data_IF_225989554445
#
_entry.id   IF_225989554445
#
_cell.length_a   1.000
_cell.length_b   1.000
_cell.length_c   1.000
_cell.angle_alpha   90.00
_cell.angle_beta   90.00
_cell.angle_gamma   90.00
#
_symmetry.space_group_name_H-M   'P 1'
#
loop_
_entity.id
_entity.type
_entity.pdbx_description
1 polymer ?
#
# COMPACT_ATOMS: atom_id res chain seq x y z
N UNK A 1 -10.48 -51.02 -3.72
CA UNK A 1 -9.10 -49.76 -4.37
C UNK A 1 -10.69 -48.95 -4.86
N UNK A 2 -10.72 -47.95 -4.37
CA UNK A 2 -11.32 -46.67 -4.83
C UNK A 2 -10.83 -46.05 -5.64
N UNK A 3 -11.05 -45.74 -7.02
CA UNK A 3 -10.73 -45.02 -7.90
C UNK A 3 -9.80 -43.49 -7.03
N UNK A 4 -8.81 -43.15 -7.13
CA UNK A 4 -8.17 -42.03 -7.03
C UNK A 4 -9.45 -40.72 -7.92
N UNK A 5 -10.48 -40.22 -7.01
CA UNK A 5 -10.68 -38.91 -8.13
C UNK A 5 -9.25 -38.30 -8.76
N UNK A 6 -9.48 -38.20 -9.89
CA UNK A 6 -8.37 -37.86 -11.13
C UNK A 6 -8.85 -35.79 -10.75
N UNK A 7 -7.24 -35.72 -10.19
CA UNK A 7 -7.01 -33.95 -10.59
C UNK A 7 -7.78 -33.29 -11.67
N UNK A 8 -8.14 -32.69 -11.45
CA UNK A 8 -9.01 -31.77 -12.62
C UNK A 8 -7.55 -31.67 -13.61
N UNK A 9 -7.75 -31.66 -15.09
CA UNK A 9 -6.46 -31.02 -15.35
C UNK A 9 -5.86 -30.00 -15.07
N UNK A 10 -4.66 -29.51 -15.12
CA UNK A 10 -3.92 -28.51 -15.15
C UNK A 10 -4.25 -27.83 -16.25
N UNK A 11 -4.67 -26.73 -16.04
CA UNK A 11 -5.45 -25.26 -16.57
C UNK A 11 -3.63 -25.26 -17.67
N UNK A 12 -3.67 -24.86 -18.32
CA UNK A 12 -2.97 -24.18 -18.96
C UNK A 12 -2.65 -22.63 -19.44
N UNK A 13 -1.82 -22.29 -18.99
CA UNK A 13 -1.61 -21.06 -18.81
C UNK A 13 -1.83 -19.99 -20.24
N UNK A 14 -1.96 -20.84 -21.85
CA UNK A 14 -2.38 -20.55 -22.43
C UNK A 14 -3.75 -20.40 -22.56
N UNK A 15 -4.37 -21.35 -21.75
CA UNK A 15 -6.22 -21.03 -22.04
C UNK A 15 -6.64 -19.95 -21.11
N UNK A 16 -5.70 -19.50 -20.10
CA UNK A 16 -5.94 -18.19 -19.16
C UNK A 16 -5.82 -17.36 -19.95
N UNK A 17 -4.89 -17.02 -20.90
CA UNK A 17 -4.53 -16.08 -21.58
C UNK A 17 -6.08 -15.45 -23.11
N UNK A 18 -6.79 -17.27 -22.94
CA UNK A 18 -7.54 -16.94 -24.45
C UNK A 18 -8.57 -16.13 -24.54
N UNK A 19 -8.93 -15.29 -23.28
CA UNK A 19 -9.80 -14.06 -23.22
C UNK A 19 -8.84 -12.70 -23.69
N UNK A 20 -9.19 -11.80 -24.85
CA UNK A 20 -8.57 -10.68 -25.16
C UNK A 20 -8.27 -9.61 -24.31
N UNK A 21 -9.36 -9.65 -23.13
CA UNK A 21 -9.08 -8.48 -22.30
C UNK A 21 -7.82 -8.76 -21.05
N UNK A 22 -8.30 -10.46 -20.59
CA UNK A 22 -7.17 -10.60 -19.97
C UNK A 22 -5.93 -10.62 -20.73
N UNK A 23 -5.72 -11.18 -21.72
CA UNK A 23 -4.52 -11.50 -22.73
C UNK A 23 -3.50 -10.03 -22.35
N UNK A 24 -4.70 -8.96 -22.73
CA UNK A 24 -3.78 -7.43 -22.87
C UNK A 24 -3.54 -6.59 -21.54
N UNK A 25 -4.60 -7.31 -20.26
CA UNK A 25 -4.10 -7.13 -19.35
C UNK A 25 -2.89 -7.39 -18.93
N UNK A 26 -2.61 -9.44 -18.73
CA UNK A 26 -1.55 -9.27 -18.71
C UNK A 26 0.07 -8.89 -19.72
N UNK A 27 -0.49 -8.47 -20.56
CA UNK A 27 0.37 -8.12 -21.28
C UNK A 27 0.81 -6.44 -21.09
N UNK A 28 -0.21 -5.51 -20.11
CA UNK A 28 0.18 -4.46 -19.92
C UNK A 28 0.49 -4.33 -18.43
N UNK A 29 0.50 -4.96 -17.39
CA UNK A 29 0.74 -5.63 -15.93
C UNK A 29 2.24 -5.95 -15.85
N UNK A 30 2.46 -7.04 -16.74
CA UNK A 30 4.23 -7.66 -17.22
C UNK A 30 5.43 -6.80 -17.61
N UNK A 31 4.60 -5.90 -18.18
CA UNK A 31 6.07 -5.40 -18.20
C UNK A 31 6.76 -4.40 -17.23
N UNK A 32 6.04 -4.49 -16.08
CA UNK A 32 5.97 -3.57 -14.98
C UNK A 32 7.01 -4.80 -13.70
N UNK A 33 7.10 -5.63 -14.25
CA UNK A 33 7.83 -6.95 -13.43
C UNK A 33 9.15 -6.79 -13.18
N UNK A 34 10.03 -5.77 -13.71
CA UNK A 34 11.28 -5.56 -13.56
C UNK A 34 11.22 -4.86 -11.84
N UNK A 35 9.72 -3.87 -11.33
CA UNK A 35 9.93 -3.13 -10.49
C UNK A 35 10.42 -4.21 -9.10
N UNK A 36 11.41 -3.53 -8.09
CA UNK A 36 11.71 -4.45 -7.04
C UNK A 36 11.79 -3.50 -6.00
N UNK A 37 10.53 -3.37 -4.89
CA UNK A 37 10.24 -2.49 -3.70
C UNK A 37 11.45 -2.48 -2.70
N UNK A 38 11.89 -0.91 -2.10
CA UNK A 38 12.18 -1.31 -0.72
C UNK A 38 11.50 -0.06 -0.12
N UNK A 39 11.70 -0.29 0.83
CA UNK A 39 10.69 0.96 2.11
C UNK A 39 11.72 1.33 2.93
N UNK A 40 11.83 2.84 2.83
CA UNK A 40 12.72 3.64 3.95
C UNK A 40 11.93 4.66 4.41
N UNK A 41 12.29 4.43 6.04
CA UNK A 41 12.01 5.67 6.62
C UNK A 41 12.88 6.67 7.03
N UNK A 42 12.32 7.84 6.41
CA UNK A 42 13.48 9.05 6.14
C UNK A 42 14.04 9.93 7.52
N UNK A 43 12.66 9.82 8.36
CA UNK A 43 13.18 10.65 9.80
C UNK A 43 12.08 9.92 10.83
N UNK A 44 12.56 9.89 12.23
CA UNK A 44 11.47 10.00 13.00
C UNK A 44 10.78 11.40 13.02
N UNK A 45 11.04 12.48 12.59
CA UNK A 45 10.39 13.71 13.21
C UNK A 45 8.56 13.29 12.06
N UNK A 46 7.61 13.63 13.17
CA UNK A 46 6.88 14.36 12.42
C UNK A 46 6.01 15.49 12.89
N UNK A 47 5.59 16.35 12.31
CA UNK A 47 4.65 17.49 12.73
C UNK A 47 3.56 17.16 13.12
N UNK A 48 2.72 15.81 13.00
CA UNK A 48 1.30 15.35 13.64
C UNK A 48 2.45 14.04 14.93
N UNK A 49 0.65 14.10 15.97
CA UNK A 49 0.90 12.95 16.94
C UNK A 49 -0.50 12.13 16.65
N UNK A 50 -0.39 10.98 15.67
CA UNK A 50 -1.53 10.29 15.55
C UNK A 50 -1.67 9.32 16.68
N UNK A 51 -3.17 9.07 17.24
CA UNK A 51 -3.49 7.98 17.88
C UNK A 51 -2.85 6.48 16.74
N UNK A 52 -2.82 5.49 17.31
CA UNK A 52 -2.31 4.29 16.84
C UNK A 52 -1.06 4.17 16.03
N UNK A 53 -0.37 5.17 15.75
CA UNK A 53 0.67 5.37 15.00
C UNK A 53 2.05 4.57 15.65
N UNK A 54 2.52 3.46 15.17
CA UNK A 54 3.80 2.82 15.14
C UNK A 54 4.66 3.43 15.37
N UNK A 55 5.48 4.81 15.07
CA UNK A 55 5.95 5.94 15.38
C UNK A 55 6.15 6.25 17.25
N UNK A 56 4.81 6.15 17.62
CA UNK A 56 4.76 7.20 18.67
C UNK A 56 4.24 5.64 19.64
N UNK A 57 3.71 4.83 19.43
CA UNK A 57 3.01 4.12 20.47
C UNK A 57 3.84 2.54 20.76
N UNK A 58 5.09 2.94 20.28
CA UNK A 58 6.55 1.85 20.47
C UNK A 58 7.92 2.72 20.81
N UNK A 59 8.24 1.92 21.88
CA UNK A 59 9.58 2.42 22.37
C UNK A 59 10.53 2.99 21.38
N UNK A 60 10.56 3.02 20.50
CA UNK A 60 11.12 2.90 18.96
C UNK A 60 11.34 4.63 18.41
N UNK A 61 12.47 5.36 19.12
CA UNK A 61 12.42 6.63 18.70
C UNK A 61 14.22 6.35 18.33
N UNK A 62 14.03 6.60 16.57
CA UNK A 62 15.10 6.31 15.65
C UNK A 62 15.67 8.06 15.37
N UNK A 63 16.88 8.36 16.04
CA UNK A 63 17.54 9.67 15.94
C UNK A 63 18.06 9.66 14.55
N UNK A 64 17.29 10.23 13.71
CA UNK A 64 17.83 10.83 12.12
C UNK A 64 18.36 11.88 12.12
N UNK A 65 19.36 12.37 12.16
CA UNK A 65 20.22 13.35 12.69
C UNK A 65 19.62 14.11 10.81
N UNK A 66 19.24 15.44 10.53
CA UNK A 66 19.23 16.50 9.75
C UNK A 66 20.81 16.39 9.34
N UNK A 67 20.97 16.23 8.33
CA UNK A 67 22.50 16.71 7.16
C UNK A 67 22.87 15.37 6.55
N UNK A 68 22.32 14.25 6.91
CA UNK A 68 23.17 13.30 6.45
C UNK A 68 22.58 13.18 5.25
N UNK A 69 23.13 14.19 3.94
CA UNK A 69 22.61 13.98 2.48
C UNK A 69 23.40 13.12 1.64
N UNK A 70 24.94 12.82 2.13
CA UNK A 70 25.94 11.89 1.72
C UNK A 70 25.12 10.87 2.15
N UNK A 71 25.35 10.05 3.27
CA UNK A 71 25.40 8.92 3.99
C UNK A 71 23.40 7.89 2.88
N UNK A 72 22.29 8.57 2.83
CA UNK A 72 21.36 8.74 2.03
C UNK A 72 21.70 8.59 0.33
N UNK A 73 22.73 8.97 -0.09
CA UNK A 73 23.16 9.25 -1.74
C UNK A 73 23.82 7.85 -2.14
N UNK A 74 24.77 7.22 -0.62
CA UNK A 74 25.47 6.45 -0.53
C UNK A 74 24.60 5.03 -0.27
N UNK A 75 23.51 5.06 0.37
CA UNK A 75 22.38 3.96 0.52
C UNK A 75 21.96 3.89 -0.85
N UNK A 76 21.61 5.11 -1.61
CA UNK A 76 19.94 4.78 -2.64
C UNK A 76 21.28 3.95 -4.01
N UNK A 77 22.61 4.61 -3.68
CA UNK A 77 23.46 3.92 -4.79
C UNK A 77 23.82 2.09 -4.47
N UNK A 78 23.86 2.05 -3.18
CA UNK A 78 24.15 0.84 -2.73
C UNK A 78 22.85 -0.12 -3.20
N UNK A 79 21.99 0.11 -2.78
CA UNK A 79 20.12 -0.40 -2.88
C UNK A 79 20.22 -0.85 -4.77
N UNK A 80 20.69 0.45 -5.22
CA UNK A 80 20.73 0.40 -7.11
C UNK A 80 21.47 -0.65 -7.40
N UNK A 81 22.34 -0.84 -6.80
CA UNK A 81 23.45 -1.95 -6.78
C UNK A 81 23.25 -3.33 -6.77
N UNK A 82 22.35 -3.55 -5.78
CA UNK A 82 21.49 -4.87 -4.67
C UNK A 82 20.54 -5.02 -5.81
N UNK A 83 20.08 -4.21 -6.46
CA UNK A 83 19.06 -4.48 -7.74
C UNK A 83 17.71 -3.99 -7.26
N UNK A 84 17.65 -2.88 -6.28
CA UNK A 84 16.43 -2.22 -6.13
C UNK A 84 16.00 -1.25 -7.28
N UNK A 85 15.03 -1.19 -7.89
CA UNK A 85 14.51 -0.23 -8.81
C UNK A 85 12.98 0.53 -8.36
N UNK A 86 12.74 0.66 -7.34
CA UNK A 86 11.58 1.20 -6.84
C UNK A 86 11.86 1.17 -5.49
N UNK A 87 11.82 2.76 -4.73
CA UNK A 87 11.71 3.09 -3.71
C UNK A 87 10.72 3.78 -3.20
N UNK A 88 9.89 3.12 -1.83
CA UNK A 88 9.10 3.79 -1.18
C UNK A 88 9.08 4.30 0.11
N UNK A 89 9.46 5.91 0.11
CA UNK A 89 9.96 6.68 1.19
C UNK A 89 8.70 7.15 2.26
N UNK A 90 8.97 7.03 3.37
CA UNK A 90 7.69 6.72 4.49
C UNK A 90 8.63 7.22 5.58
N UNK A 91 8.15 7.10 6.42
CA UNK A 91 8.90 7.38 8.34
C UNK A 91 8.70 8.47 9.02
N UNK A 92 8.29 8.58 9.82
CA UNK A 92 7.19 9.87 10.80
C UNK A 92 6.70 10.40 9.08
N UNK A 93 7.53 11.78 8.66
CA UNK A 93 6.90 12.83 7.58
C UNK A 93 7.82 13.07 6.93
N UNK A 94 7.88 12.76 5.74
CA UNK A 94 9.20 13.15 4.47
C UNK A 94 9.05 14.54 4.44
N UNK A 95 8.10 14.69 4.25
CA UNK A 95 7.87 16.48 4.34
C UNK A 95 8.82 17.35 4.97
N UNK A 96 9.21 16.86 5.56
CA UNK A 96 9.75 17.49 7.06
C UNK A 96 11.58 17.56 6.22
N UNK A 97 11.64 16.88 5.75
CA UNK A 97 13.25 16.07 4.89
C UNK A 97 13.21 16.58 3.20
N UNK A 98 12.85 17.47 2.64
CA UNK A 98 12.62 17.66 1.39
C UNK A 98 14.28 17.73 0.41
N UNK A 99 15.32 17.77 1.20
CA UNK A 99 16.96 17.71 0.99
C UNK A 99 16.84 16.45 0.68
N UNK A 100 16.54 15.55 1.42
CA UNK A 100 16.50 13.63 1.23
C UNK A 100 15.87 13.45 0.19
N UNK A 101 14.55 13.76 0.50
CA UNK A 101 13.64 13.56 -1.09
C UNK A 101 14.23 13.65 -2.68
N UNK A 102 14.88 14.71 -2.42
CA UNK A 102 15.58 15.67 -3.63
C UNK A 102 16.91 14.39 -3.99
N UNK A 103 17.54 14.03 -3.11
CA UNK A 103 18.82 12.76 -3.31
C UNK A 103 18.35 11.88 -3.71
N UNK A 104 17.52 10.87 -3.15
CA UNK A 104 16.74 9.80 -3.08
C UNK A 104 16.07 9.63 -4.56
N UNK A 105 15.34 10.61 -4.84
CA UNK A 105 15.00 11.46 -6.21
C UNK A 105 16.18 11.15 -7.40
N UNK A 106 17.16 11.88 -7.14
CA UNK A 106 18.31 12.03 -8.27
C UNK A 106 19.02 10.69 -8.23
N UNK A 107 18.81 9.75 -7.32
CA UNK A 107 19.91 8.43 -7.12
C UNK A 107 18.80 7.64 -7.90
N UNK A 108 17.54 7.68 -7.42
CA UNK A 108 16.51 6.31 -7.84
C UNK A 108 15.25 7.41 -8.13
N UNK A 109 15.31 7.42 -9.50
CA UNK A 109 14.04 8.15 -10.00
C UNK A 109 12.34 7.62 -9.86
N UNK A 110 12.16 6.15 -9.68
CA UNK A 110 11.13 5.33 -9.70
C UNK A 110 10.99 4.69 -8.11
N UNK A 111 9.68 5.94 -7.98
CA UNK A 111 9.22 5.71 -6.11
C UNK A 111 8.08 6.33 -5.89
N UNK A 112 7.66 6.09 -4.61
CA UNK A 112 6.62 6.65 -4.25
C UNK A 112 6.80 7.77 -2.90
N UNK A 113 6.05 8.45 -1.83
CA UNK A 113 6.30 9.12 -0.78
C UNK A 113 5.16 8.88 0.31
N UNK A 114 4.96 8.15 1.01
CA UNK A 114 4.10 8.05 2.08
C UNK A 114 3.82 9.40 2.64
N UNK A 115 2.88 10.53 2.66
CA UNK A 115 2.86 11.74 3.81
C UNK A 115 1.74 11.81 4.31
N UNK A 116 1.63 12.81 5.47
CA UNK A 116 0.66 13.30 5.98
C UNK A 116 -0.04 14.52 5.54
N UNK A 117 0.29 14.91 4.12
CA UNK A 117 -0.04 15.70 3.05
C UNK A 117 0.02 17.32 4.32
N UNK A 118 0.35 17.24 5.37
CA UNK A 118 -0.30 18.50 5.78
C UNK A 118 0.63 20.03 5.05
N UNK A 119 2.22 19.23 4.63
CA UNK A 119 2.95 20.30 4.01
C UNK A 119 3.44 19.70 2.55
N UNK A 120 3.29 20.44 1.34
CA UNK A 120 3.51 19.81 0.08
C UNK A 120 4.78 19.43 -0.02
N UNK A 121 5.06 18.04 -0.65
CA UNK A 121 6.33 17.92 -1.25
C UNK A 121 6.66 18.62 -2.60
N UNK A 122 8.16 18.84 -2.37
CA UNK A 122 8.28 19.94 -4.03
C UNK A 122 8.33 19.41 -5.23
N UNK A 123 7.77 19.62 -6.47
CA UNK A 123 7.29 19.92 -7.53
C UNK A 123 8.86 19.18 -8.45
N UNK A 124 9.91 19.48 -7.72
CA UNK A 124 11.68 18.68 -8.16
C UNK A 124 11.44 17.64 -8.31
N UNK A 125 10.42 16.77 -6.98
CA UNK A 125 10.81 15.38 -6.79
C UNK A 125 9.62 14.92 -7.41
N UNK A 126 9.28 14.27 -8.66
CA UNK A 126 8.59 13.30 -9.41
C UNK A 126 8.04 12.63 -8.72
N UNK A 127 8.43 12.15 -7.85
CA UNK A 127 7.11 10.33 -7.14
C UNK A 127 5.84 10.61 -7.24
N UNK A 128 5.36 9.71 -7.35
CA UNK A 128 4.18 9.01 -6.82
C UNK A 128 3.95 9.52 -5.11
N UNK A 129 2.54 10.67 -5.05
CA UNK A 129 2.53 10.82 -3.53
C UNK A 129 1.16 10.33 -2.97
N UNK A 130 1.45 9.72 -1.78
CA UNK A 130 0.28 8.67 -0.93
C UNK A 130 0.13 9.72 0.09
N UNK A 131 -1.04 10.02 0.07
CA UNK A 131 -1.35 11.26 0.91
C UNK A 131 -2.34 10.28 2.04
N UNK A 132 -2.07 10.07 3.44
CA UNK A 132 -3.01 9.83 4.51
C UNK A 132 -3.99 10.64 4.71
N UNK A 133 -5.18 9.93 4.91
CA UNK A 133 -6.34 10.11 4.86
C UNK A 133 -7.48 9.52 6.00
N UNK A 134 -7.62 10.15 7.36
CA UNK A 134 -7.90 9.79 8.44
C UNK A 134 -9.63 9.77 8.44
N UNK A 135 -10.12 10.21 7.90
CA UNK A 135 -11.41 10.57 7.73
C UNK A 135 -11.69 12.21 7.34
N UNK A 136 -12.99 12.73 7.70
CA UNK A 136 -13.20 14.31 7.78
C UNK A 136 -12.53 15.21 8.43
N UNK A 137 -12.48 16.66 8.78
CA UNK A 137 -11.36 17.32 9.38
C UNK A 137 -11.78 17.58 10.88
N UNK A 138 -13.29 16.65 11.17
CA UNK A 138 -13.09 16.38 12.53
C UNK A 138 -12.37 15.31 13.62
N UNK A 139 -12.78 13.94 12.60
CA UNK A 139 -11.94 12.99 12.92
C UNK A 139 -10.32 12.96 12.88
N UNK A 140 -10.57 13.80 11.61
CA UNK A 140 -8.42 14.15 11.59
C UNK A 140 -8.19 14.84 12.92
N UNK A 141 -9.29 15.91 13.25
CA UNK A 141 -8.56 16.84 14.81
C UNK A 141 -8.59 15.44 15.60
N UNK A 142 -9.75 14.78 15.96
CA UNK A 142 -9.32 13.73 17.48
C UNK A 142 -8.27 13.18 17.41
N UNK A 143 -8.10 12.24 15.89
CA UNK A 143 -7.15 11.06 15.72
C UNK A 143 -6.12 11.67 15.39
N UNK A 144 -5.58 12.71 14.84
CA UNK A 144 -4.22 12.96 13.85
C UNK A 144 -3.69 14.61 14.70
N UNK A 145 -4.61 14.94 15.74
CA UNK A 145 -4.49 16.18 16.16
C UNK A 145 -3.87 17.56 15.65
N UNK A 146 -4.42 17.11 14.34
CA UNK A 146 -4.12 18.43 13.28
C UNK A 146 -5.55 19.28 12.43
N UNK A 147 -6.11 20.12 13.15
CA UNK A 147 -7.45 21.11 12.30
C UNK A 147 -6.99 21.17 10.87
N UNK A 148 -8.27 21.46 10.46
CA UNK A 148 -8.89 21.46 8.61
C UNK A 148 -7.75 20.27 8.24
N UNK A 149 -6.86 19.18 8.15
CA UNK A 149 -6.50 18.75 7.63
C UNK A 149 -6.55 17.76 6.73
N UNK A 150 -7.61 17.81 6.27
CA UNK A 150 -8.38 16.98 5.11
C UNK A 150 -8.81 18.45 4.00
N UNK A 151 -8.61 19.60 4.52
CA UNK A 151 -8.75 20.98 3.67
C UNK A 151 -7.51 21.45 3.53
N UNK A 152 -6.25 21.22 4.23
CA UNK A 152 -5.47 21.58 3.62
C UNK A 152 -4.59 20.75 2.94
N UNK A 153 -5.16 19.36 2.91
CA UNK A 153 -4.77 17.36 2.45
C UNK A 153 -5.03 18.45 0.61
N UNK A 154 -6.36 18.77 0.71
CA UNK A 154 -6.95 18.87 -0.62
C UNK A 154 -6.48 20.76 -1.52
N UNK A 155 -6.61 21.29 -0.43
CA UNK A 155 -5.31 22.62 -1.11
C UNK A 155 -4.25 22.43 -1.32
N UNK A 156 -3.47 21.63 -1.12
CA UNK A 156 -1.60 21.17 -1.44
C UNK A 156 -2.06 20.44 -3.04
N UNK A 157 -2.53 19.96 -2.46
CA UNK A 157 -2.42 18.58 -4.06
C UNK A 157 -3.82 18.13 -4.62
N UNK A 158 -4.64 19.05 -4.81
CA UNK A 158 -6.17 18.62 -5.61
C UNK A 158 -5.16 18.71 -7.40
N UNK A 159 -4.85 19.64 -7.62
CA UNK A 159 -3.68 19.77 -8.66
C UNK A 159 -2.81 19.15 -9.23
N UNK A 160 -2.34 18.41 -8.51
CA UNK A 160 -0.98 17.76 -8.44
C UNK A 160 -1.14 16.23 -8.98
N UNK A 161 -0.80 16.41 -10.13
CA UNK A 161 -0.95 14.57 -10.69
C UNK A 161 -0.46 13.64 -10.11
N UNK A 162 0.63 13.68 -9.44
CA UNK A 162 1.52 12.61 -8.51
C UNK A 162 0.39 12.16 -7.38
N UNK A 163 -0.35 12.87 -7.25
CA UNK A 163 -1.12 12.37 -5.77
C UNK A 163 -1.84 11.47 -5.98
N UNK A 164 -2.08 10.56 -4.98
CA UNK A 164 -3.39 9.75 -4.58
C UNK A 164 -3.67 9.75 -3.05
N UNK A 165 -5.07 10.32 -2.78
CA UNK A 165 -5.13 9.98 -1.21
C UNK A 165 -5.73 8.70 -0.96
N UNK A 166 -4.94 8.46 0.21
CA UNK A 166 -5.19 7.11 1.18
C UNK A 166 -6.11 6.69 1.87
N UNK A 167 -7.67 6.73 1.95
CA UNK A 167 -8.25 6.68 3.50
C UNK A 167 -7.77 5.10 3.87
N UNK A 168 -7.17 5.87 5.24
CA UNK A 168 -7.52 4.82 6.16
C UNK A 168 -8.78 4.76 6.90
N UNK A 169 -9.22 3.48 6.75
CA UNK A 169 -9.98 2.69 7.40
C UNK A 169 -10.21 2.31 8.73
N UNK A 170 -10.72 3.47 9.74
CA UNK A 170 -10.66 2.23 11.04
C UNK A 170 -11.98 2.06 11.44
N UNK A 171 -12.17 1.53 13.07
CA UNK A 171 -13.46 0.91 13.15
C UNK A 171 -14.54 2.25 13.62
N UNK A 172 -13.65 3.80 13.66
CA UNK A 172 -14.74 4.80 14.39
C UNK A 172 -15.08 5.55 12.88
N UNK A 173 -14.32 5.53 11.87
CA UNK A 173 -14.96 6.46 10.60
C UNK A 173 -15.41 6.01 9.36
N UNK A 174 -15.55 4.72 9.38
CA UNK A 174 -15.94 3.88 8.44
C UNK A 174 -17.26 4.55 7.48
N UNK A 175 -18.49 5.28 8.26
CA UNK A 175 -19.47 6.21 7.51
C UNK A 175 -19.45 7.49 7.28
N UNK A 176 -17.91 7.85 7.53
CA UNK A 176 -17.31 9.57 6.69
C UNK A 176 -16.46 9.26 5.59
N UNK A 177 -16.16 7.83 5.01
CA UNK A 177 -15.69 7.75 3.80
C UNK A 177 -16.22 8.41 2.67
N UNK A 178 -17.77 8.23 3.04
CA UNK A 178 -18.53 8.66 1.51
C UNK A 178 -18.44 10.40 1.29
N UNK A 179 -18.37 10.91 2.73
CA UNK A 179 -18.19 12.38 2.44
C UNK A 179 -16.93 12.83 1.57
N UNK A 180 -15.77 12.07 2.66
CA UNK A 180 -14.50 12.24 2.42
C UNK A 180 -14.25 11.72 0.59
N UNK A 181 -14.90 10.92 0.18
CA UNK A 181 -15.14 10.35 -1.39
C UNK A 181 -16.05 11.46 -2.54
N UNK A 182 -16.70 12.11 -1.74
CA UNK A 182 -17.31 12.35 -2.66
C UNK A 182 -16.50 14.22 -2.88
N UNK A 183 -16.34 14.45 -1.72
CA UNK A 183 -15.36 16.06 -1.42
C UNK A 183 -14.04 15.29 -2.71
N UNK A 184 -13.61 14.50 -2.25
CA UNK A 184 -12.17 14.19 -3.29
C UNK A 184 -12.34 14.42 -4.78
N UNK A 185 -13.56 13.07 -4.85
CA UNK A 185 -14.36 12.99 -6.58
C UNK A 185 -14.11 14.49 -6.89
N UNK A 186 -15.22 15.07 -6.12
CA UNK A 186 -15.80 16.93 -6.28
C UNK A 186 -14.43 17.34 -7.22
N UNK A 187 -13.69 17.59 -6.30
CA UNK A 187 -12.18 17.93 -6.69
C UNK A 187 -11.00 17.28 -7.76
N UNK A 188 -11.45 15.71 -8.06
CA UNK A 188 -10.98 15.53 -9.44
C UNK A 188 -10.11 14.24 -9.21
N UNK A 189 -9.28 14.43 -7.62
CA UNK A 189 -8.82 13.97 -6.79
C UNK A 189 -9.16 12.06 -7.04
N UNK A 190 -7.64 11.64 -6.77
CA UNK A 190 -7.95 10.13 -7.06
C UNK A 190 -7.95 9.52 -5.54
N UNK A 191 -8.17 8.50 -5.38
CA UNK A 191 -8.78 7.70 -4.21
C UNK A 191 -8.47 6.44 -3.94
N UNK A 192 -7.71 5.92 -3.09
CA UNK A 192 -7.59 4.73 -2.72
C UNK A 192 -7.41 4.13 -1.16
N UNK A 193 -7.48 2.82 -0.99
CA UNK A 193 -8.45 2.44 0.58
C UNK A 193 -7.06 1.82 1.06
N UNK A 194 -6.66 1.78 2.75
CA UNK A 194 -6.05 1.02 3.51
C UNK A 194 -7.30 1.12 4.68
N UNK A 195 -6.53 -0.56 4.93
CA UNK A 195 -7.39 -0.75 6.69
C UNK A 195 -6.45 -0.63 7.68
N UNK A 196 -6.50 0.02 8.43
CA UNK A 196 -5.55 0.07 9.97
C UNK A 196 -5.25 -0.74 10.70
N UNK A 197 -3.97 -1.61 10.51
CA UNK A 197 -3.16 -2.84 11.42
C UNK A 197 -3.20 -1.81 12.59
N UNK A 198 -3.61 -2.20 13.77
CA UNK A 198 -2.80 -2.42 15.25
C UNK A 198 -1.49 -2.44 15.70
N UNK A 199 -0.92 -1.39 15.65
CA UNK A 199 0.60 -1.92 16.77
C UNK A 199 0.67 -2.97 17.77
N UNK A 200 1.40 -3.38 18.00
CA UNK A 200 1.91 -4.64 18.69
C UNK A 200 1.54 -3.74 20.09
N UNK A 201 0.68 -4.56 20.87
CA UNK A 201 -0.04 -3.69 22.06
C UNK A 201 -1.32 -2.80 22.07
N UNK A 202 -1.55 -1.97 20.95
CA UNK A 202 -2.60 -1.18 20.59
C UNK A 202 -3.94 -1.90 21.20
N UNK A 203 -4.73 -1.56 22.01
CA UNK A 203 -5.94 -1.76 22.45
C UNK A 203 -7.03 -0.20 22.18
N UNK A 204 -6.53 0.25 21.55
CA UNK A 204 -7.54 1.34 21.33
C UNK A 204 -8.63 1.32 20.48
N UNK A 205 -9.54 2.61 20.40
CA UNK A 205 -11.29 2.03 19.48
C UNK A 205 -10.83 2.43 18.13
N UNK A 206 -9.78 2.24 17.62
CA UNK A 206 -9.39 2.60 15.58
C UNK A 206 -9.40 1.03 15.32
N UNK A 207 -9.11 0.26 16.16
CA UNK A 207 -8.55 -1.44 16.20
C UNK A 207 -10.32 -1.72 15.10
N UNK A 208 -10.43 -2.55 14.31
CA UNK A 208 -11.40 -3.53 14.02
C UNK A 208 -11.78 -4.67 14.34
N UNK A 209 -12.80 -4.60 14.55
CA UNK A 209 -13.49 -6.08 14.98
C UNK A 209 -14.27 -6.05 13.72
N UNK A 210 -14.86 -8.08 13.56
CA UNK A 210 -15.27 -8.22 12.23
C UNK A 210 -16.61 -7.61 11.72
N UNK A 211 -17.24 -7.30 12.34
CA UNK A 211 -18.56 -6.33 12.03
C UNK A 211 -17.92 -5.04 11.40
N UNK A 212 -17.40 -4.38 11.88
CA UNK A 212 -16.33 -3.19 11.22
C UNK A 212 -15.77 -3.69 10.08
N UNK A 213 -14.84 -4.38 9.76
CA UNK A 213 -14.50 -5.32 8.39
C UNK A 213 -15.35 -5.42 7.34
N UNK A 214 -16.59 -6.06 7.55
CA UNK A 214 -17.81 -6.07 6.69
C UNK A 214 -18.19 -4.89 6.17
N UNK A 215 -18.70 -3.79 7.07
CA UNK A 215 -18.78 -2.62 6.52
C UNK A 215 -17.78 -1.74 5.99
N UNK A 216 -16.32 -1.78 6.30
CA UNK A 216 -15.66 -1.20 5.55
C UNK A 216 -15.63 -1.80 4.34
N UNK A 217 -15.78 -3.22 4.00
CA UNK A 217 -16.01 -3.64 2.69
C UNK A 217 -16.99 -3.30 2.13
N UNK A 218 -18.21 -3.41 2.68
CA UNK A 218 -19.53 -2.57 1.97
C UNK A 218 -18.87 -1.41 1.13
N UNK A 219 -18.76 -0.66 2.16
CA UNK A 219 -18.21 0.88 1.65
C UNK A 219 -17.86 1.28 0.20
N UNK A 220 -16.34 -0.05 0.95
CA UNK A 220 -15.33 0.18 -0.63
C UNK A 220 -15.84 -0.41 -1.77
N UNK A 221 -16.70 -1.40 -1.98
CA UNK A 221 -17.22 -1.77 -3.08
C UNK A 221 -18.32 -0.60 -3.44
N UNK A 222 -18.99 -0.35 -2.89
CA UNK A 222 -19.83 0.58 -3.19
C UNK A 222 -19.16 1.84 -4.03
N UNK A 223 -18.33 2.29 -3.53
CA UNK A 223 -17.32 3.65 -3.70
C UNK A 223 -16.50 3.44 -4.92
N UNK A 224 -16.16 1.69 -5.30
CA UNK A 224 -15.69 1.45 -6.43
C UNK A 224 -16.56 1.39 -7.55
N UNK A 225 -18.11 0.91 -7.32
CA UNK A 225 -18.98 0.69 -8.12
C UNK A 225 -19.42 2.47 -8.12
N UNK A 226 -19.63 3.27 -7.67
CA UNK A 226 -19.51 4.86 -7.82
C UNK A 226 -19.01 5.70 -8.36
N UNK A 227 -17.75 5.17 -7.98
CA UNK A 227 -16.40 6.09 -8.89
C UNK A 227 -15.20 5.22 -9.39
N UNK A 228 -15.49 4.58 -10.46
CA UNK A 228 -14.78 3.86 -11.03
C UNK A 228 -13.36 4.04 -11.15
N UNK A 229 -13.40 5.23 -12.11
CA UNK A 229 -12.28 6.21 -12.74
C UNK A 229 -11.52 6.93 -11.63
N UNK A 230 -11.94 7.33 -10.96
CA UNK A 230 -11.24 8.25 -9.46
C UNK A 230 -11.01 7.26 -8.44
N UNK A 231 -11.75 5.83 -7.73
CA UNK A 231 -10.98 4.48 -6.86
C UNK A 231 -10.23 4.09 -7.49
N UNK A 232 -9.38 3.95 -7.02
CA UNK A 232 -7.79 2.93 -7.49
C UNK A 232 -8.18 2.12 -6.81
N UNK A 233 -8.86 0.96 -7.14
CA UNK A 233 -9.26 -0.42 -5.91
C UNK A 233 -9.53 -1.18 -6.57
N UNK A 234 -9.96 -2.09 -5.64
CA UNK A 234 -10.61 -3.41 -7.16
C UNK A 234 -11.55 -4.31 -6.14
N UNK A 235 -12.08 -4.84 -6.63
CA UNK A 235 -12.99 -5.62 -5.51
C UNK A 235 -12.25 -7.27 -4.44
N UNK A 236 -11.45 -7.45 -5.50
CA UNK A 236 -10.54 -8.10 -4.33
C UNK A 236 -9.80 -7.44 -3.63
N UNK A 237 -8.95 -6.29 -3.97
CA UNK A 237 -8.49 -5.73 -2.93
C UNK A 237 -9.34 -5.25 -1.35
N UNK A 238 -10.95 -5.28 -1.90
CA UNK A 238 -11.75 -5.00 -0.70
C UNK A 238 -12.03 -6.06 0.07
N UNK A 239 -12.02 -7.47 -0.13
CA UNK A 239 -12.24 -8.86 0.04
C UNK A 239 -11.00 -9.20 0.98
N UNK A 240 -9.99 -9.34 0.01
CA UNK A 240 -8.51 -9.35 1.20
C UNK A 240 -8.64 -8.57 1.72
N UNK A 241 -7.79 -7.53 2.21
CA UNK A 241 -7.92 -6.54 3.32
C UNK A 241 -9.02 -6.23 4.61
N UNK A 242 -10.01 -6.77 4.13
CA UNK A 242 -11.13 -6.77 5.04
C UNK A 242 -11.60 -8.28 5.44
N UNK A 243 -10.86 -9.30 5.51
CA UNK A 243 -11.11 -10.84 5.58
C UNK A 243 -10.78 -10.75 6.75
N UNK A 244 -11.57 -11.63 7.87
CA UNK A 244 -11.59 -11.65 9.68
C UNK A 244 -10.09 -12.24 9.90
N UNK A 245 -9.49 -12.84 8.97
CA UNK A 245 -8.16 -13.41 8.86
C UNK A 245 -7.11 -12.14 8.37
N UNK A 246 -5.81 -12.37 9.24
CA UNK A 246 -4.99 -10.87 9.24
C UNK A 246 -4.46 -11.12 7.74
N UNK A 247 -3.26 -10.86 6.62
CA UNK A 247 -3.07 -10.89 5.69
C UNK A 247 -1.75 -12.19 6.14
N UNK A 248 -1.73 -11.84 7.65
CA UNK A 248 -0.36 -12.90 8.04
C UNK A 248 -0.70 -14.59 7.90
N UNK A 249 -2.03 -14.50 8.16
CA UNK A 249 -2.82 -16.00 8.33
C UNK A 249 -3.26 -16.25 7.20
N UNK A 250 -4.06 -15.13 6.32
CA UNK A 250 -4.11 -16.20 4.85
C UNK A 250 -3.11 -16.20 3.96
N UNK A 251 -2.39 -15.30 3.75
CA UNK A 251 -0.94 -16.02 2.65
C UNK A 251 0.16 -16.27 3.56
N UNK A 252 0.29 -16.64 4.84
CA UNK A 252 1.32 -17.43 5.60
C UNK A 252 2.98 -16.50 5.19
N UNK A 253 2.57 -15.26 5.94
CA UNK A 253 3.51 -13.99 5.57
C UNK A 253 4.67 -14.40 6.36
N UNK A 254 5.60 -14.41 5.91
CA UNK A 254 7.07 -15.02 6.61
C UNK A 254 8.26 -14.22 6.61
N UNK A 255 8.46 -12.75 6.80
CA UNK A 255 9.18 -11.36 6.91
C UNK A 255 10.34 -11.57 7.54
N UNK A 256 11.67 -12.18 7.12
CA UNK A 256 12.11 -11.95 8.21
C UNK A 256 12.13 -10.35 8.50
N UNK A 257 12.07 -9.66 9.86
CA UNK A 257 12.40 -8.32 10.05
C UNK A 257 13.66 -7.83 9.91
N UNK A 258 14.23 -7.35 9.64
CA UNK A 258 15.27 -6.65 8.72
C UNK A 258 15.18 -4.98 8.64
N UNK A 259 16.30 -4.32 9.24
CA UNK A 259 16.16 -2.99 9.00
C UNK A 259 17.94 -2.48 8.71
N UNK A 260 17.95 -2.21 7.58
CA UNK A 260 18.94 -1.56 6.74
C UNK A 260 19.38 -0.59 7.13
N UNK A 261 18.49 0.50 6.91
CA UNK A 261 19.14 2.02 6.87
C UNK A 261 19.19 2.12 8.42
N UNK A 262 19.22 1.07 9.55
CA UNK A 262 19.19 1.34 10.83
C UNK A 262 20.44 1.05 11.11
N UNK A 263 21.10 -0.12 10.52
CA UNK A 263 22.51 -0.69 10.82
C UNK A 263 23.67 0.53 10.53
N UNK A 264 22.93 1.53 9.64
CA UNK A 264 23.95 2.68 8.84
C UNK A 264 23.39 3.77 9.89
N UNK A 265 22.97 3.88 10.40
CA UNK A 265 22.39 4.74 11.34
C UNK A 265 21.30 6.09 11.16
N UNK A 266 20.85 5.66 9.72
CA UNK A 266 20.20 6.83 8.79
C UNK A 266 18.54 6.05 8.90
N UNK A 267 17.57 5.87 10.30
CA UNK A 267 16.38 5.37 10.44
C UNK A 267 16.39 4.00 9.92
N UNK A 268 15.27 3.59 9.43
CA UNK A 268 14.28 2.03 9.34
C UNK A 268 14.29 1.98 7.76
N UNK A 269 14.58 1.30 6.77
CA UNK A 269 14.55 0.41 5.62
C UNK A 269 13.94 -1.01 5.75
N UNK A 270 13.52 -1.00 5.00
CA UNK A 270 12.46 -2.80 4.84
C UNK A 270 12.79 -2.89 3.27
N UNK A 271 12.82 -4.18 3.14
CA UNK A 271 13.10 -4.60 1.67
C UNK A 271 11.62 -5.29 1.76
N UNK A 272 10.95 -4.94 0.49
CA UNK A 272 9.78 -5.87 0.06
C UNK A 272 9.88 -6.48 -1.33
N UNK A 273 8.89 -7.65 -1.11
CA UNK A 273 8.80 -8.22 -2.76
C UNK A 273 9.02 -8.12 -4.10
N UNK A 274 9.59 -8.51 -4.93
CA UNK A 274 9.51 -8.25 -6.35
C UNK A 274 8.37 -8.29 -7.04
N UNK A 275 7.49 -7.30 -7.63
CA UNK A 275 6.25 -7.72 -8.27
C UNK A 275 6.62 -8.79 -9.58
N UNK A 276 7.54 -9.09 -10.03
CA UNK A 276 8.14 -10.23 -10.90
C UNK A 276 7.93 -11.62 -10.15
N UNK A 277 7.52 -11.73 -9.08
CA UNK A 277 6.95 -13.04 -8.33
C UNK A 277 8.13 -13.67 -7.61
N UNK A 278 9.28 -13.07 -7.53
CA UNK A 278 10.53 -13.80 -7.35
C UNK A 278 10.61 -13.52 -5.78
N UNK A 279 10.80 -14.21 -4.55
CA UNK A 279 10.88 -13.78 -3.42
C UNK A 279 12.56 -13.29 -2.95
N UNK A 280 12.67 -12.24 -2.32
CA UNK A 280 13.84 -12.14 -2.35
C UNK A 280 14.12 -12.75 -0.64
N UNK A 281 14.36 -13.38 -0.37
CA UNK A 281 14.23 -14.20 0.94
C UNK A 281 15.30 -12.72 2.01
N UNK A 282 16.05 -12.07 1.80
CA UNK A 282 16.31 -10.91 2.65
C UNK A 282 15.62 -9.80 3.32
N UNK A 283 14.26 -10.28 2.26
CA UNK A 283 12.86 -8.82 2.62
C UNK A 283 12.47 -9.13 3.65
N UNK A 284 12.22 -8.13 4.76
CA UNK A 284 11.69 -7.34 5.59
C UNK A 284 10.30 -6.93 5.62
N UNK A 285 9.24 -6.84 7.02
CA UNK A 285 8.20 -6.85 7.14
C UNK A 285 8.18 -5.46 6.87
N UNK A 286 7.63 -4.43 5.99
CA UNK A 286 7.33 -3.45 6.31
C UNK A 286 6.99 -2.04 7.37
N UNK A 287 6.61 -2.80 8.00
CA UNK A 287 5.92 -2.22 9.55
C UNK A 287 6.60 -3.31 10.57
N UNK A 288 7.56 -2.80 11.33
CA UNK A 288 8.29 -3.91 12.11
C UNK A 288 7.42 -4.13 13.59
N UNK A 289 6.63 -3.19 14.32
CA UNK A 289 5.78 -2.83 15.20
C UNK A 289 4.32 -3.29 14.89
N UNK A 290 3.88 -3.43 13.70
CA UNK A 290 2.59 -3.61 13.58
C UNK A 290 2.32 -5.55 13.93
N UNK A 291 1.34 -5.31 14.92
CA UNK A 291 0.36 -7.01 15.24
C UNK A 291 0.40 -7.67 14.16
N UNK A 292 0.70 -8.73 13.89
CA UNK A 292 0.96 -9.87 12.63
C UNK A 292 -0.87 -10.23 12.88
N UNK A 293 -1.06 -10.58 13.94
CA UNK A 293 -2.65 -11.17 14.02
C UNK A 293 -3.34 -10.28 13.32
N UNK A 294 -3.36 -8.73 13.28
CA UNK A 294 -4.09 -7.78 13.26
C UNK A 294 -3.73 -6.70 11.65
N UNK A 295 -2.94 -7.74 10.87
CA UNK A 295 -1.98 -6.62 9.51
C UNK A 295 -2.96 -7.01 8.53
N UNK A 296 -3.04 -5.61 7.87
CA UNK A 296 -3.87 -5.27 6.83
C UNK A 296 -3.25 -4.39 5.90
N UNK A 297 -1.92 -4.48 6.41
CA UNK A 297 -0.97 -3.47 5.90
C UNK A 297 -1.03 -3.32 3.94
N UNK A 298 -1.27 -2.13 3.92
CA UNK A 298 -1.23 -1.66 2.56
C UNK A 298 -0.38 -1.79 1.66
N UNK A 299 1.35 -1.32 2.14
CA UNK A 299 2.24 -1.62 1.00
C UNK A 299 3.06 -3.49 1.28
N UNK A 300 3.09 -3.77 2.73
CA UNK A 300 3.42 -5.08 2.60
C UNK A 300 2.06 -6.13 2.20
N UNK A 301 0.87 -5.95 2.73
CA UNK A 301 -0.02 -6.89 2.02
C UNK A 301 -0.31 -6.73 0.75
N UNK A 302 0.11 -6.05 -0.05
CA UNK A 302 -0.10 -6.00 -1.74
C UNK A 302 1.45 -6.67 -2.32
N UNK A 303 2.43 -6.78 -1.61
CA UNK A 303 3.46 -7.49 -2.13
C UNK A 303 3.18 -9.20 -1.89
N UNK A 304 2.83 -9.23 -0.78
CA UNK A 304 2.22 -10.50 -0.08
C UNK A 304 1.17 -11.01 -0.97
N UNK A 305 0.13 -10.68 -1.28
CA UNK A 305 -1.10 -11.04 -1.83
C UNK A 305 -0.68 -11.25 -3.60
N UNK A 306 -0.09 -10.29 -3.92
CA UNK A 306 0.87 -10.56 -5.56
C UNK A 306 1.33 -11.84 -5.56
N UNK A 307 2.19 -11.99 -4.82
CA UNK A 307 3.38 -13.17 -4.92
C UNK A 307 2.18 -14.50 -4.38
N UNK A 308 1.42 -14.21 -3.41
CA UNK A 308 0.55 -15.75 -3.41
C UNK A 308 -0.39 -16.26 -3.63
N UNK A 309 -1.20 -14.89 -4.36
CA UNK A 309 -2.26 -14.99 -5.35
C UNK A 309 -1.69 -16.20 -6.50
N UNK A 310 -0.63 -15.27 -7.05
CA UNK A 310 -0.55 -16.07 -8.43
C UNK A 310 -0.56 -17.17 -8.11
N UNK A 311 0.29 -18.62 -7.22
CA UNK A 311 0.29 -19.47 -7.05
C UNK A 311 -0.95 -20.25 -6.75
N UNK A 312 -2.21 -19.41 -6.88
CA UNK A 312 -3.68 -19.77 -6.75
C UNK A 312 -4.19 -19.41 -8.20
N UNK A 313 -3.99 -19.26 -9.05
CA UNK A 313 -4.32 -18.63 -10.24
C UNK A 313 -4.34 -19.13 -11.51
N UNK A 314 -4.18 -21.02 -10.94
CA UNK A 314 -4.38 -22.41 -11.92
C UNK A 314 -6.17 -21.98 -12.47
N UNK A 315 -7.40 -21.41 -11.91
CA UNK A 315 -8.83 -20.63 -12.45
C UNK A 315 -8.68 -19.56 -12.73
N UNK A 316 -9.43 -19.12 -14.11
CA UNK A 316 -9.47 -18.19 -14.81
C UNK A 316 -10.01 -16.69 -13.71
N UNK A 317 -11.23 -17.16 -13.03
CA UNK A 317 -11.40 -15.94 -12.03
C UNK A 317 -10.49 -15.53 -10.98
N UNK A 318 -9.64 -16.69 -10.69
CA UNK A 318 -8.76 -16.50 -9.65
C UNK A 318 -7.80 -15.64 -10.35
N UNK A 319 -7.46 -15.71 -11.24
CA UNK A 319 -6.32 -15.04 -12.25
C UNK A 319 -6.98 -13.77 -12.53
N UNK A 320 -8.05 -13.40 -13.41
CA UNK A 320 -8.44 -12.13 -13.34
C UNK A 320 -8.41 -11.32 -12.23
N UNK A 321 -8.74 -12.35 -10.32
CA UNK A 321 -8.96 -11.33 -9.70
C UNK A 321 -7.04 -10.75 -9.37
N UNK A 322 -6.32 -11.92 -9.83
CA UNK A 322 -5.04 -11.26 -9.74
C UNK A 322 -4.60 -10.57 -10.60
N UNK A 323 -4.94 -10.01 -11.49
CA UNK A 323 -4.67 -8.98 -12.26
C UNK A 323 -5.38 -8.00 -12.03
N UNK A 324 -6.58 -8.04 -12.00
CA UNK A 324 -7.50 -6.55 -11.21
C UNK A 324 -6.58 -6.24 -10.08
N UNK A 325 -5.91 -6.89 -9.22
CA UNK A 325 -4.75 -6.67 -8.01
C UNK A 325 -3.84 -5.97 -8.27
N UNK A 326 -2.69 -6.72 -9.30
CA UNK A 326 -1.91 -6.13 -9.71
C UNK A 326 -1.84 -4.83 -10.21
N UNK A 327 -3.36 -4.68 -11.42
CA UNK A 327 -2.85 -3.72 -12.56
C UNK A 327 -3.46 -1.95 -11.26
N UNK A 328 -4.42 -2.83 -10.44
CA UNK A 328 -4.81 -1.36 -9.30
C UNK A 328 -3.58 -1.10 -8.02
N UNK A 329 -2.68 -1.91 -8.31
CA UNK A 329 -1.03 -2.23 -7.02
C UNK A 329 -0.46 -1.15 -8.21
N UNK A 330 -0.16 -1.27 -9.53
CA UNK A 330 0.68 -0.40 -10.16
C UNK A 330 -0.20 1.04 -11.19
N UNK A 331 -1.46 1.08 -10.57
CA UNK A 331 -2.22 2.19 -10.44
C UNK A 331 -1.63 3.79 -9.17
N UNK A 332 -1.87 2.48 -8.48
CA UNK A 332 -1.90 3.32 -6.99
C UNK A 332 0.02 3.71 -7.16
N UNK A 333 0.85 2.99 -7.47
CA UNK A 333 2.11 3.00 -7.34
C UNK A 333 3.37 3.76 -8.28
N UNK A 334 2.47 3.40 -9.65
CA UNK A 334 3.46 3.61 -10.58
C UNK A 334 2.69 4.89 -10.87
N UNK A 335 3.95 6.09 -11.43
CA UNK A 335 3.17 7.58 -12.65
C UNK A 335 2.99 7.42 -13.58
N UNK A 336 1.96 7.54 -13.98
CA UNK A 336 1.18 7.92 -15.65
C UNK A 336 0.99 6.30 -15.53
N UNK A 337 0.56 5.42 -14.56
CA UNK A 337 0.22 3.95 -14.96
C UNK A 337 -1.37 4.22 -14.92
N UNK A 338 -2.16 3.97 -16.24
CA UNK A 338 -3.74 4.38 -16.39
C UNK A 338 -4.16 2.58 -15.40
N UNK A 339 -5.25 2.45 -14.37
CA UNK A 339 -5.84 2.05 -13.99
C UNK A 339 -6.52 1.48 -15.20
N UNK A 340 -7.12 0.00 -15.54
CA UNK A 340 -8.09 -0.44 -16.47
C UNK A 340 -9.19 -1.03 -16.11
N UNK A 341 -10.19 -0.97 -16.18
CA UNK A 341 -11.47 -1.96 -15.83
C UNK A 341 -11.32 -3.15 -15.23
N UNK A 342 -12.10 -3.28 -14.18
CA UNK A 342 -12.26 -4.68 -13.27
C UNK A 342 -12.47 -5.57 -14.30
N UNK A 343 -11.51 -6.71 -14.31
CA UNK A 343 -12.08 -7.98 -15.36
C UNK A 343 -12.93 -8.78 -14.29
N UNK A 344 -12.73 -8.61 -13.05
CA UNK A 344 -14.06 -9.43 -12.21
C UNK A 344 -15.13 -8.42 -12.08
N UNK A 345 -16.33 -8.53 -12.15
CA UNK A 345 -17.11 -7.72 -11.40
C UNK A 345 -17.50 -8.11 -10.20
N UNK A 346 -17.65 -8.94 -9.64
CA UNK A 346 -17.79 -10.03 -8.60
C UNK A 346 -16.39 -10.10 -7.38
N UNK A 347 -16.59 -9.75 -6.26
CA UNK A 347 -15.38 -10.31 -5.28
C UNK A 347 -15.01 -11.60 -5.06
N UNK A 348 -13.75 -12.12 -5.90
CA UNK A 348 -13.33 -13.51 -5.48
C UNK A 348 -12.65 -13.62 -4.36
N UNK A 349 -13.30 -14.67 -3.09
CA UNK A 349 -12.36 -15.00 -2.34
C UNK A 349 -11.17 -15.46 -1.93
N UNK A 350 -10.64 -14.93 -1.26
CA UNK A 350 -8.98 -15.21 -1.27
C UNK A 350 -9.00 -16.91 -1.04
N UNK A 351 -8.10 -17.39 -1.86
CA UNK A 351 -8.11 -18.73 -1.64
C UNK A 351 -6.86 -19.07 -0.24
N UNK A 352 -8.11 -19.69 0.59
CA UNK A 352 -7.13 -20.34 1.77
C UNK A 352 -6.13 -20.89 1.81
N UNK A 353 -4.75 -20.34 2.09
CA UNK A 353 -3.51 -21.28 2.13
C UNK A 353 -3.67 -22.32 3.16
N UNK A 354 -3.53 -23.57 2.88
CA UNK A 354 -3.78 -24.21 3.62
C UNK A 354 -2.08 -24.44 4.46
#
# INVERSE_FOLDING_TARGET
>A
MVPRETDPPAVRFSDLLAQEAVRERWEKVRRYFFLRESTYDMSNRCNLRCEGCYYYEGEKQFAVENGQVEAWRGLMRGEKERGITYVVLAGAEPSLVPELLAVCYGEMPLGSIATNGFRKIPESVGYKIHISVWGNDETSYRVRKARDLLKKQVGNYREDPRAVFVYTFTRENIGEVYEVAERLVGEGCQLTFNVFSSPVGYRGPLRHDEESLLRARGAMLELLERYPEQVLFSAYNAVAHTHPKSLHELYSCQYPRQNRSQDLGLGRSFRQYRTDLRWDRTVACCVPDTDCGDCRHYAAGSAVVTARLFRHAGELETFKAWLDYVDTYLAVWVMGYPKGENLCREPVNPPLVN
#
